data_IF_305341416716
#
_entry.id   IF_305341416716
#
_cell.length_a   1.000
_cell.length_b   1.000
_cell.length_c   1.000
_cell.angle_alpha   90.00
_cell.angle_beta   90.00
_cell.angle_gamma   90.00
#
_symmetry.space_group_name_H-M   'P 1'
#
loop_
_entity.id
_entity.type
_entity.pdbx_description
1 polymer ?
#
# COMPACT_ATOMS: atom_id res chain seq x y z
N UNK A 1 13.62 49.49 1.13
CA UNK A 1 14.27 48.14 2.11
C UNK A 1 16.04 48.46 1.78
N UNK A 2 16.88 48.06 3.03
CA UNK A 2 18.19 47.75 3.05
C UNK A 2 18.18 46.85 2.87
N UNK A 3 19.44 46.00 2.21
CA UNK A 3 19.62 44.73 2.08
C UNK A 3 19.86 43.90 3.51
N UNK A 4 19.98 44.89 4.53
CA UNK A 4 20.25 44.21 5.87
C UNK A 4 18.70 43.84 6.31
N UNK A 5 17.82 44.34 6.09
CA UNK A 5 16.28 44.41 6.32
C UNK A 5 15.73 42.46 5.47
N UNK A 6 16.43 42.09 5.08
CA UNK A 6 16.11 41.41 4.37
C UNK A 6 16.24 39.82 5.01
N UNK A 7 15.11 38.78 4.85
CA UNK A 7 15.49 37.58 5.91
C UNK A 7 16.91 36.68 4.98
N UNK A 8 17.31 35.92 5.85
CA UNK A 8 18.36 34.82 5.30
C UNK A 8 18.47 34.31 3.86
N UNK A 9 17.25 34.02 3.52
CA UNK A 9 16.07 32.99 2.05
C UNK A 9 16.46 34.58 1.22
N UNK A 10 15.60 35.57 1.25
CA UNK A 10 15.67 36.80 0.21
C UNK A 10 17.53 37.36 0.20
N UNK A 11 18.43 36.94 1.17
CA UNK A 11 19.71 37.87 0.60
C UNK A 11 20.29 36.64 -0.20
N UNK A 12 20.10 35.39 0.04
CA UNK A 12 20.90 33.99 -0.70
C UNK A 12 20.27 34.90 -2.40
N UNK A 13 18.88 34.21 -2.36
CA UNK A 13 18.00 34.75 -3.46
C UNK A 13 18.58 36.16 -4.30
N UNK A 14 18.81 37.57 -3.15
CA UNK A 14 19.43 38.35 -4.03
C UNK A 14 20.59 38.47 -4.59
N UNK A 15 21.25 37.25 -3.84
CA UNK A 15 22.83 37.17 -4.57
C UNK A 15 23.29 36.39 -5.49
N UNK A 16 21.90 35.34 -5.19
CA UNK A 16 21.77 34.42 -6.52
C UNK A 16 21.19 34.94 -7.79
N UNK A 17 20.20 36.20 -7.78
CA UNK A 17 19.61 36.87 -8.76
C UNK A 17 20.83 38.10 -9.24
N UNK A 18 21.51 38.27 -8.42
CA UNK A 18 22.47 38.97 -8.74
C UNK A 18 23.63 38.41 -9.71
N UNK A 19 23.76 37.45 -9.40
CA UNK A 19 25.20 36.15 -9.88
C UNK A 19 24.44 36.19 -11.41
N UNK A 20 22.99 35.59 -11.97
CA UNK A 20 22.38 35.57 -12.69
C UNK A 20 22.11 36.46 -13.68
N UNK A 21 22.03 37.66 -12.85
CA UNK A 21 21.75 39.05 -14.08
C UNK A 21 22.65 39.74 -14.00
N UNK A 22 24.67 39.43 -13.18
CA UNK A 22 25.58 39.88 -14.08
C UNK A 22 26.23 38.45 -15.06
N UNK A 23 25.40 37.20 -14.88
CA UNK A 23 26.00 36.46 -15.49
C UNK A 23 24.92 36.61 -17.39
N UNK A 24 23.54 36.98 -17.31
CA UNK A 24 23.21 37.58 -18.70
C UNK A 24 23.31 38.30 -19.35
N UNK A 25 24.80 39.41 -18.64
CA UNK A 25 25.69 40.55 -19.33
C UNK A 25 26.52 40.36 -20.43
N UNK A 26 26.07 39.60 -21.94
CA UNK A 26 27.04 39.41 -22.73
C UNK A 26 28.03 40.79 -23.16
N UNK A 27 27.88 41.80 -22.44
CA UNK A 27 28.70 43.05 -23.11
C UNK A 27 30.47 43.20 -22.12
N UNK A 28 30.18 42.11 -21.34
CA UNK A 28 31.52 41.96 -20.21
C UNK A 28 32.24 40.25 -20.58
N UNK A 29 33.06 40.10 -20.78
CA UNK A 29 34.51 38.88 -20.73
C UNK A 29 34.06 38.78 -19.47
N UNK A 30 33.74 37.43 -19.31
CA UNK A 30 33.31 37.67 -17.56
C UNK A 30 33.90 36.03 -17.52
N UNK A 31 34.43 35.75 -17.16
CA UNK A 31 35.14 34.81 -16.32
C UNK A 31 34.05 33.96 -15.04
N UNK A 32 33.29 33.17 -15.80
CA UNK A 32 32.69 31.91 -14.65
C UNK A 32 33.36 31.22 -13.93
N UNK A 33 33.37 31.06 -12.65
CA UNK A 33 34.34 29.93 -12.06
C UNK A 33 33.66 28.49 -12.54
N UNK A 34 34.53 27.57 -12.67
CA UNK A 34 34.45 26.35 -13.10
C UNK A 34 33.63 25.31 -12.52
N UNK A 35 33.87 25.67 -11.39
CA UNK A 35 32.97 25.50 -10.04
C UNK A 35 32.62 25.92 -8.87
N UNK A 36 30.93 25.93 -8.55
CA UNK A 36 30.07 26.65 -7.37
C UNK A 36 29.91 25.71 -6.24
N UNK A 37 30.54 26.01 -5.02
CA UNK A 37 30.13 25.48 -3.78
C UNK A 37 28.92 25.91 -3.62
N UNK A 38 28.04 25.41 -3.01
CA UNK A 38 26.67 26.20 -2.48
C UNK A 38 26.48 25.04 -0.67
N UNK A 39 26.94 25.77 -0.04
CA UNK A 39 26.47 24.99 1.53
C UNK A 39 25.14 25.64 2.21
N UNK A 40 24.39 24.46 2.42
CA UNK A 40 22.74 24.68 3.15
C UNK A 40 22.19 26.24 2.61
N UNK A 41 22.00 26.40 1.12
CA UNK A 41 21.81 26.96 1.15
C UNK A 41 20.18 27.45 0.51
N UNK A 42 19.73 26.46 0.66
CA UNK A 42 18.18 25.75 0.61
C UNK A 42 17.30 25.82 2.04
N UNK A 43 18.32 25.69 3.19
CA UNK A 43 17.54 25.95 4.82
C UNK A 43 16.56 27.04 5.27
N UNK A 44 16.78 28.19 4.24
CA UNK A 44 15.67 28.98 4.86
C UNK A 44 14.22 29.28 4.16
N UNK A 45 14.79 27.99 2.97
CA UNK A 45 13.73 28.85 1.91
C UNK A 45 12.47 27.59 1.77
N UNK A 46 11.46 27.94 1.41
CA UNK A 46 10.11 27.32 1.76
C UNK A 46 10.63 26.13 0.07
N UNK A 47 9.93 25.21 0.41
CA UNK A 47 10.29 23.93 -1.17
C UNK A 47 9.69 24.41 -2.15
N UNK A 48 8.71 25.52 -2.23
CA UNK A 48 8.23 25.76 -3.63
C UNK A 48 9.24 26.94 -4.03
N UNK A 49 10.16 27.23 -2.96
CA UNK A 49 11.31 28.39 -4.25
C UNK A 49 12.20 27.25 -4.40
N UNK A 50 12.76 26.49 -2.95
CA UNK A 50 14.18 25.22 -3.44
C UNK A 50 13.83 24.67 -5.10
N UNK A 51 12.09 24.32 -5.37
CA UNK A 51 12.15 24.00 -7.07
C UNK A 51 12.92 24.86 -7.68
N UNK A 52 12.56 26.47 -7.98
CA UNK A 52 13.21 27.37 -8.67
C UNK A 52 14.23 27.31 -9.04
N UNK A 53 14.96 27.42 -6.94
CA UNK A 53 16.25 27.49 -7.16
C UNK A 53 16.75 26.28 -7.97
N UNK A 54 16.55 24.88 -7.71
CA UNK A 54 17.09 23.74 -8.34
C UNK A 54 17.30 24.31 -9.58
N UNK A 55 16.01 24.62 -10.80
CA UNK A 55 15.51 24.53 -11.75
C UNK A 55 16.55 25.76 -12.32
N UNK A 56 16.91 26.75 -11.70
CA UNK A 56 17.56 28.29 -12.62
C UNK A 56 19.09 27.79 -11.82
N UNK A 57 19.76 26.51 -11.16
CA UNK A 57 20.93 26.31 -11.38
C UNK A 57 21.30 24.98 -12.51
N UNK A 58 20.43 24.29 -12.21
CA UNK A 58 20.11 23.59 -13.73
C UNK A 58 20.60 24.15 -15.05
N UNK A 59 19.45 25.41 -15.49
CA UNK A 59 19.39 25.54 -16.56
C UNK A 59 19.77 26.80 -16.93
N UNK A 60 20.42 27.70 -16.13
CA UNK A 60 20.93 28.69 -16.02
C UNK A 60 22.64 28.01 -15.98
N UNK A 61 23.26 27.59 -15.01
CA UNK A 61 24.69 27.62 -14.53
C UNK A 61 25.61 26.56 -15.37
N UNK A 62 24.37 25.23 -15.16
CA UNK A 62 25.13 24.48 -15.71
C UNK A 62 24.99 23.78 -17.15
N UNK A 63 23.60 24.06 -17.45
CA UNK A 63 23.26 23.60 -18.93
C UNK A 63 24.03 25.25 -19.54
N UNK A 64 23.17 26.41 -19.65
CA UNK A 64 23.36 27.49 -20.41
C UNK A 64 25.23 28.26 -20.35
N UNK A 65 25.71 27.81 -18.65
CA UNK A 65 27.01 28.73 -18.53
C UNK A 65 28.08 27.58 -18.39
N UNK A 66 27.98 26.20 -18.61
CA UNK A 66 28.80 24.94 -18.34
C UNK A 66 29.52 25.39 -16.80
N UNK A 67 28.91 25.77 -15.84
CA UNK A 67 29.61 25.71 -14.13
C UNK A 67 29.26 24.45 -13.92
N UNK A 68 30.09 23.88 -13.26
CA UNK A 68 29.53 22.94 -12.38
C UNK A 68 29.18 23.16 -11.15
N UNK A 69 27.91 22.29 -9.99
CA UNK A 69 27.40 23.19 -9.54
C UNK A 69 27.82 22.13 -8.26
N UNK A 70 27.96 21.73 -7.00
CA UNK A 70 27.98 20.70 -5.53
C UNK A 70 27.45 21.52 -4.79
N UNK A 71 25.88 21.10 -4.61
CA UNK A 71 25.09 21.85 -3.38
C UNK A 71 25.31 20.55 -2.41
N UNK A 72 25.49 21.35 -0.98
CA UNK A 72 25.12 19.86 0.07
C UNK A 72 23.41 20.70 0.83
N UNK A 73 22.85 19.56 1.97
CA UNK A 73 21.76 20.15 1.99
C UNK A 73 21.70 18.74 3.66
N UNK A 74 20.90 19.06 4.47
CA UNK A 74 20.20 18.29 4.97
C UNK A 74 18.62 18.42 4.74
N UNK A 75 18.33 18.93 4.11
CA UNK A 75 16.41 19.07 3.75
C UNK A 75 16.27 17.68 2.96
N UNK A 76 14.96 17.14 3.22
CA UNK A 76 14.83 15.92 2.40
C UNK A 76 13.68 16.34 1.40
N UNK A 77 13.47 17.43 1.47
CA UNK A 77 12.69 18.06 0.47
C UNK A 77 13.45 18.45 -0.94
N UNK A 78 14.51 18.69 -0.74
CA UNK A 78 15.50 19.51 -1.71
C UNK A 78 16.11 18.30 -2.52
N UNK A 79 16.01 17.06 -1.68
CA UNK A 79 16.99 15.74 -2.24
C UNK A 79 15.63 15.47 -3.06
N UNK A 80 14.09 15.39 -2.90
CA UNK A 80 13.30 14.98 -3.39
C UNK A 80 12.99 15.51 -4.64
N UNK A 81 13.32 16.71 -4.70
CA UNK A 81 13.15 17.80 -5.88
C UNK A 81 14.30 17.83 -6.39
N UNK A 82 15.51 17.40 -6.65
CA UNK A 82 16.74 17.11 -7.44
C UNK A 82 16.74 15.81 -8.04
N UNK A 83 17.49 15.89 -9.35
CA UNK A 83 17.43 14.57 -10.47
C UNK A 83 18.21 13.71 -9.14
N UNK A 84 17.89 12.00 -10.15
CA UNK A 84 18.42 11.02 -8.72
C UNK A 84 20.05 10.69 -9.19
N UNK A 85 20.23 11.05 -10.58
CA UNK A 85 21.50 10.84 -10.92
C UNK A 85 22.60 12.15 -10.56
N UNK A 86 22.12 13.29 -9.58
CA UNK A 86 23.03 14.22 -8.72
C UNK A 86 23.15 13.84 -7.37
N UNK A 87 22.62 12.50 -6.50
CA UNK A 87 22.33 12.22 -5.47
C UNK A 87 24.08 11.84 -5.09
N UNK A 88 24.64 12.12 -4.04
CA UNK A 88 25.96 11.52 -3.31
C UNK A 88 25.50 12.02 -1.38
N UNK A 89 26.15 10.88 -0.88
CA UNK A 89 26.37 10.84 0.73
C UNK A 89 27.38 10.42 0.72
N UNK A 90 27.80 11.62 1.88
CA UNK A 90 29.19 11.97 2.22
C UNK A 90 28.58 11.14 3.92
N UNK A 91 29.83 10.01 4.08
CA UNK A 91 29.51 9.07 5.37
C UNK A 91 30.43 9.60 6.41
N UNK A 92 30.18 9.06 7.76
CA UNK A 92 31.11 9.59 9.11
C UNK A 92 31.78 8.90 9.07
N UNK A 93 32.39 7.26 8.02
CA UNK A 93 33.36 6.44 8.56
C UNK A 93 34.66 6.86 7.35
N UNK A 94 34.28 8.05 7.64
CA UNK A 94 35.88 8.47 5.90
C UNK A 94 35.32 9.68 4.85
N UNK A 95 35.88 10.96 4.29
CA UNK A 95 35.70 11.37 3.36
C UNK A 95 35.22 10.96 2.14
N UNK A 96 34.33 10.21 2.49
CA UNK A 96 33.85 8.99 0.43
C UNK A 96 32.51 9.76 0.56
N UNK A 97 32.45 9.86 -0.59
CA UNK A 97 31.40 10.47 -1.49
C UNK A 97 30.87 9.71 -2.24
N UNK A 98 29.78 8.88 -1.84
CA UNK A 98 29.38 7.58 -2.49
C UNK A 98 28.06 7.63 -3.12
N UNK A 99 27.88 8.13 -4.06
CA UNK A 99 26.20 8.07 -5.01
C UNK A 99 25.34 6.88 -4.74
N UNK A 100 24.19 7.26 -4.17
CA UNK A 100 23.20 7.24 -3.64
C UNK A 100 21.71 6.76 -4.58
N UNK A 101 20.67 6.38 -4.08
CA UNK A 101 19.31 6.14 -4.67
C UNK A 101 18.46 7.79 -4.17
N UNK A 102 17.21 7.87 -4.57
CA UNK A 102 16.55 8.51 -4.00
C UNK A 102 16.07 8.12 -2.72
N UNK A 103 15.54 7.34 -2.35
CA UNK A 103 15.52 5.94 -1.70
C UNK A 103 16.03 5.94 -0.58
N UNK A 104 17.26 5.61 -0.20
CA UNK A 104 18.31 5.93 0.55
C UNK A 104 18.22 7.29 0.95
N UNK A 105 18.86 8.21 0.26
CA UNK A 105 18.62 9.54 0.73
C UNK A 105 17.36 10.15 1.41
N UNK A 106 16.40 9.55 1.48
CA UNK A 106 15.14 9.96 2.12
C UNK A 106 15.58 9.18 3.50
N UNK A 107 15.39 7.87 3.41
CA UNK A 107 16.17 7.16 4.56
C UNK A 107 16.77 7.92 5.80
N UNK A 108 17.73 8.18 5.47
CA UNK A 108 19.18 9.19 5.75
C UNK A 108 18.31 10.05 6.60
N UNK A 109 18.06 11.43 5.58
CA UNK A 109 17.91 12.34 6.26
C UNK A 109 15.93 12.40 6.89
N UNK A 110 15.30 11.33 6.91
CA UNK A 110 14.15 11.35 7.96
C UNK A 110 14.71 10.04 8.83
N UNK A 111 15.47 9.63 9.32
CA UNK A 111 16.17 9.13 10.58
C UNK A 111 16.15 9.29 11.91
N UNK A 112 14.61 9.15 12.13
CA UNK A 112 14.23 9.73 13.40
C UNK A 112 12.12 10.47 13.52
N UNK A 113 12.11 10.97 12.24
CA UNK A 113 11.11 11.22 11.51
C UNK A 113 10.18 10.45 10.58
N UNK A 114 9.77 9.44 10.43
CA UNK A 114 9.06 8.61 9.76
C UNK A 114 8.32 8.67 8.97
N UNK A 115 7.61 10.01 9.30
CA UNK A 115 6.28 10.66 8.99
C UNK A 115 6.87 11.48 7.34
N UNK A 116 7.67 11.73 7.36
CA UNK A 116 8.33 12.60 6.32
C UNK A 116 8.88 11.97 4.98
N UNK A 117 9.40 10.65 4.79
CA UNK A 117 9.48 9.78 4.08
C UNK A 117 8.61 9.33 3.26
N UNK A 118 7.19 9.28 3.81
CA UNK A 118 5.93 8.46 3.65
C UNK A 118 5.47 9.75 2.09
N UNK A 119 5.70 11.40 2.68
CA UNK A 119 5.30 12.21 1.53
C UNK A 119 5.92 12.50 0.32
N UNK A 120 6.51 12.53 -0.27
CA UNK A 120 7.12 12.59 -1.02
C UNK A 120 6.58 12.49 -2.55
N UNK A 121 6.61 10.89 -2.68
CA UNK A 121 6.19 10.60 -3.73
C UNK A 121 5.80 9.00 -4.27
N UNK A 122 5.95 8.55 -2.95
CA UNK A 122 5.00 7.10 -2.64
C UNK A 122 4.09 6.51 -2.73
N UNK A 123 2.83 7.76 -2.79
CA UNK A 123 1.62 6.77 -2.93
C UNK A 123 0.81 6.32 -3.86
N UNK A 124 0.66 5.50 -3.74
CA UNK A 124 -0.15 4.70 -4.97
C UNK A 124 -1.79 4.46 -4.61
N UNK A 125 -2.51 5.06 -5.49
CA UNK A 125 -4.01 4.98 -5.73
C UNK A 125 -4.35 3.77 -6.25
N UNK A 126 -5.03 3.13 -5.33
CA UNK A 126 -5.59 1.71 -5.75
C UNK A 126 -7.50 1.76 -5.76
N UNK A 127 -7.91 1.97 -6.97
CA UNK A 127 -9.10 1.45 -7.20
C UNK A 127 -9.49 0.08 -6.90
N UNK A 128 -11.22 0.66 -6.15
CA UNK A 128 -11.47 -0.64 -6.04
C UNK A 128 -12.98 -1.02 -6.25
N UNK A 129 -13.75 -1.90 -6.38
CA UNK A 129 -15.21 -2.09 -7.03
C UNK A 129 -16.22 -1.16 -5.74
N UNK A 130 -15.85 -1.38 -4.41
CA UNK A 130 -17.51 -1.12 -3.47
C UNK A 130 -16.40 -0.15 -2.46
N UNK A 131 -17.45 0.70 -1.66
CA UNK A 131 -17.05 0.82 -0.88
C UNK A 131 -16.73 0.18 0.56
N UNK A 132 -17.28 -0.80 0.38
CA UNK A 132 -16.88 -2.05 1.25
C UNK A 132 -15.74 -2.19 1.57
N UNK A 133 -14.60 -2.72 -0.13
CA UNK A 133 -13.78 -3.45 -0.18
C UNK A 133 -12.86 -2.01 0.33
N UNK A 134 -13.30 -1.35 0.06
CA UNK A 134 -11.77 0.17 0.38
C UNK A 134 -11.71 0.05 1.33
N UNK A 135 -12.59 0.03 2.61
CA UNK A 135 -12.82 -0.01 3.96
C UNK A 135 -12.00 -1.03 3.99
N UNK A 136 -12.20 -2.18 3.82
CA UNK A 136 -11.72 -3.65 4.14
C UNK A 136 -10.25 -3.64 3.84
N UNK A 137 -9.80 -3.34 2.79
CA UNK A 137 -8.48 -3.16 2.27
C UNK A 137 -7.58 -2.13 3.04
N UNK A 138 -7.85 -1.20 3.09
CA UNK A 138 -7.63 -0.15 3.96
C UNK A 138 -7.37 -0.60 5.30
N UNK A 139 -8.46 -1.46 6.14
CA UNK A 139 -7.78 -1.87 7.31
C UNK A 139 -6.82 -2.97 7.18
N UNK A 140 -6.87 -4.08 6.56
CA UNK A 140 -6.07 -4.64 6.07
C UNK A 140 -4.67 -4.46 5.97
N UNK A 141 -4.49 -3.10 5.12
CA UNK A 141 -3.32 -2.53 4.58
C UNK A 141 -2.56 -1.79 5.65
N UNK A 142 -3.44 -1.20 6.80
CA UNK A 142 -3.24 -0.54 7.98
C UNK A 142 -2.67 -1.67 9.09
N UNK A 143 -2.78 -2.28 9.23
CA UNK A 143 -2.54 -3.57 10.31
C UNK A 143 -1.36 -4.37 9.91
N UNK A 144 -0.81 -4.27 8.88
CA UNK A 144 0.14 -5.18 7.91
C UNK A 144 0.89 -4.19 7.27
N UNK A 145 0.70 -3.14 7.12
CA UNK A 145 1.98 -2.35 6.79
C UNK A 145 3.73 -2.62 7.14
N UNK A 146 3.54 -2.90 8.63
CA UNK A 146 5.16 -3.47 8.81
C UNK A 146 5.27 -4.26 8.59
N UNK A 147 5.23 -5.22 7.73
CA UNK A 147 5.39 -6.75 7.21
C UNK A 147 5.80 -6.86 5.46
N UNK A 148 4.68 -5.95 5.32
CA UNK A 148 5.39 -4.98 3.89
C UNK A 148 6.39 -4.31 3.61
N UNK A 149 6.71 -3.98 4.73
CA UNK A 149 8.24 -2.56 4.68
C UNK A 149 8.67 -2.49 3.15
N UNK A 150 7.98 -1.50 2.55
CA UNK A 150 8.06 -0.94 1.22
C UNK A 150 8.15 0.87 1.76
N UNK A 151 8.57 1.49 1.14
CA UNK A 151 8.91 3.20 0.43
C UNK A 151 7.42 3.90 -0.06
N UNK A 152 6.73 2.99 -0.14
CA UNK A 152 5.66 3.51 -1.24
C UNK A 152 4.25 2.97 -0.46
N UNK A 153 3.13 3.69 -0.29
CA UNK A 153 2.20 3.54 0.09
C UNK A 153 0.79 2.95 -0.10
N UNK A 154 0.06 2.19 -0.25
CA UNK A 154 -1.17 2.18 -0.78
C UNK A 154 -2.24 3.32 0.14
N UNK A 155 -3.18 3.60 -1.23
CA UNK A 155 -4.59 4.00 -0.61
C UNK A 155 -5.24 4.03 -1.64
N UNK A 156 -6.75 3.16 -0.73
CA UNK A 156 -7.65 2.55 -1.65
C UNK A 156 -8.76 3.55 -1.71
N UNK A 157 -9.55 3.35 -2.52
CA UNK A 157 -10.59 4.12 -3.36
C UNK A 157 -11.41 3.74 -3.82
N UNK A 158 -13.10 3.92 -3.47
CA UNK A 158 -14.16 3.19 -4.07
C UNK A 158 -14.42 4.00 -5.22
N UNK A 159 -14.88 3.21 -6.62
CA UNK A 159 -14.99 3.72 -7.54
C UNK A 159 -17.27 4.06 -7.08
N UNK A 160 -17.17 5.59 -7.15
CA UNK A 160 -18.38 5.68 -7.46
C UNK A 160 -19.70 5.74 -8.48
N UNK A 161 -20.48 4.76 -7.12
CA UNK A 161 -21.56 4.53 -7.84
C UNK A 161 -22.55 5.78 -8.35
N UNK A 162 -22.81 6.30 -9.27
CA UNK A 162 -23.85 7.13 -8.93
C UNK A 162 -24.21 7.78 -10.70
N UNK A 163 -25.56 7.69 -11.02
CA UNK A 163 -26.31 9.42 -11.56
C UNK A 163 -27.66 9.35 -10.90
N UNK A 164 -27.96 10.29 -10.87
CA UNK A 164 -28.98 11.19 -10.51
C UNK A 164 -30.58 10.66 -10.73
N UNK A 165 -30.69 9.37 -11.30
CA UNK A 165 -31.87 8.72 -11.75
C UNK A 165 -31.70 6.86 -11.09
N UNK A 166 -30.89 6.59 -10.41
CA UNK A 166 -30.89 5.24 -9.52
C UNK A 166 -30.91 4.12 -10.52
N UNK A 167 -30.17 4.41 -11.57
CA UNK A 167 -30.52 3.02 -12.41
C UNK A 167 -28.69 2.45 -12.69
N UNK A 168 -28.24 1.29 -11.67
CA UNK A 168 -26.96 0.68 -11.76
C UNK A 168 -26.96 0.22 -13.23
N UNK A 169 -26.17 0.53 -13.65
CA UNK A 169 -25.01 0.50 -15.24
C UNK A 169 -23.70 0.44 -15.26
N UNK A 170 -22.81 -0.71 -15.48
CA UNK A 170 -21.66 -1.24 -14.61
C UNK A 170 -20.96 -2.05 -13.90
N UNK A 171 -21.19 -2.98 -13.82
CA UNK A 171 -20.41 -3.80 -12.87
C UNK A 171 -18.88 -2.62 -12.34
N UNK A 172 -18.43 -3.10 -10.79
CA UNK A 172 -18.06 -2.68 -10.14
C UNK A 172 -16.24 -2.31 -10.85
N UNK A 173 -16.36 -3.65 -11.47
CA UNK A 173 -14.53 -4.01 -12.32
C UNK A 173 -14.70 -3.19 -13.27
N UNK A 174 -15.73 -2.77 -14.41
CA UNK A 174 -16.00 -2.13 -15.27
C UNK A 174 -16.03 -0.33 -14.96
N UNK A 175 -15.78 -0.01 -13.91
CA UNK A 175 -15.70 1.56 -13.46
C UNK A 175 -14.47 1.73 -12.95
N UNK A 176 -13.79 0.53 -12.59
CA UNK A 176 -12.28 0.96 -11.87
C UNK A 176 -11.17 0.88 -13.15
N UNK A 177 -11.50 -0.51 -14.43
CA UNK A 177 -10.71 0.05 -15.71
C UNK A 177 -10.83 0.85 -16.53
N UNK A 178 -12.00 1.54 -16.24
CA UNK A 178 -12.36 2.82 -17.01
C UNK A 178 -11.74 3.75 -16.51
N UNK A 179 -11.69 4.30 -15.23
CA UNK A 179 -10.91 5.02 -14.06
C UNK A 179 -9.83 5.02 -14.42
N UNK A 180 -9.30 4.00 -13.79
CA UNK A 180 -7.69 3.81 -14.34
C UNK A 180 -6.82 4.13 -15.44
N UNK A 181 -7.52 3.48 -16.41
CA UNK A 181 -7.28 3.88 -17.99
C UNK A 181 -7.19 5.43 -18.15
N UNK A 182 -8.11 5.98 -17.66
CA UNK A 182 -8.14 7.25 -18.01
C UNK A 182 -7.27 8.22 -17.32
N UNK A 183 -6.72 7.62 -16.03
CA UNK A 183 -5.96 8.15 -15.50
C UNK A 183 -4.67 8.07 -15.80
N UNK A 184 -4.09 6.37 -16.44
CA UNK A 184 -3.23 6.63 -16.92
C UNK A 184 -2.75 7.04 -17.84
N UNK A 185 -3.59 7.42 -18.97
CA UNK A 185 -3.51 8.13 -20.18
C UNK A 185 -3.47 9.40 -20.15
N UNK A 186 -4.04 10.22 -18.91
CA UNK A 186 -3.84 11.25 -18.23
C UNK A 186 -1.85 11.63 -17.68
N UNK A 187 -1.69 10.47 -17.72
CA UNK A 187 -0.12 10.82 -17.36
C UNK A 187 -0.03 10.71 -16.02
N UNK A 188 -1.09 9.81 -15.44
CA UNK A 188 -1.04 9.54 -13.89
C UNK A 188 -0.51 8.24 -13.85
N UNK A 189 1.14 7.97 -13.26
CA UNK A 189 1.52 6.76 -13.08
C UNK A 189 1.32 5.73 -11.72
N UNK A 190 0.86 6.85 -10.60
CA UNK A 190 0.86 6.31 -9.26
C UNK A 190 -1.17 5.32 -9.11
N UNK A 191 -1.22 5.84 -10.34
CA UNK A 191 -2.86 4.73 -10.27
C UNK A 191 -2.99 2.93 -10.43
N UNK A 192 -3.37 2.86 -10.06
CA UNK A 192 -3.30 1.17 -9.62
C UNK A 192 -5.44 0.87 -9.91
N UNK A 193 -5.88 -0.15 -10.25
CA UNK A 193 -6.95 -0.97 -10.01
C UNK A 193 -6.76 -2.20 -9.22
N UNK A 194 -7.63 -2.54 -8.39
CA UNK A 194 -7.59 -3.89 -7.68
C UNK A 194 -9.18 -4.92 -8.25
N UNK A 195 -9.16 -5.75 -8.39
CA UNK A 195 -10.57 -6.04 -8.81
C UNK A 195 -10.59 -7.62 -8.59
N UNK A 196 -11.94 -8.30 -8.10
CA UNK A 196 -12.15 -9.43 -7.57
C UNK A 196 -11.53 -10.67 -8.72
N UNK A 197 -10.89 -11.91 -8.78
CA UNK A 197 -11.33 -12.77 -9.64
C UNK A 197 -12.44 -13.33 -10.52
N UNK A 198 -12.96 -13.13 -9.98
CA UNK A 198 -14.43 -13.80 -10.68
C UNK A 198 -14.88 -14.89 -11.38
N UNK A 199 -13.59 -16.19 -11.15
CA UNK A 199 -12.99 -17.17 -12.00
C UNK A 199 -12.12 -17.75 -13.39
N UNK A 200 -12.37 -15.74 -13.98
CA UNK A 200 -12.19 -15.75 -15.12
C UNK A 200 -10.93 -14.72 -15.19
N UNK A 201 -10.73 -13.57 -14.38
CA UNK A 201 -10.32 -12.40 -14.54
C UNK A 201 -8.37 -12.61 -14.50
N UNK A 202 -7.88 -11.65 -15.65
CA UNK A 202 -6.41 -11.80 -15.57
C UNK A 202 -6.03 -10.30 -14.96
N UNK A 203 -4.73 -10.39 -14.52
CA UNK A 203 -3.95 -9.43 -13.98
C UNK A 203 -3.35 -8.76 -15.17
N UNK A 204 -3.46 -7.17 -15.60
CA UNK A 204 -2.75 -6.19 -16.55
C UNK A 204 -1.77 -5.78 -16.32
N UNK A 205 -1.32 -4.24 -16.80
CA UNK A 205 -0.35 -3.69 -15.96
C UNK A 205 -0.20 -2.77 -14.82
N UNK A 206 -1.26 -2.13 -14.75
CA UNK A 206 -2.66 -1.26 -13.66
C UNK A 206 -3.53 -1.85 -13.27
N UNK A 207 -3.80 -2.93 -13.48
CA UNK A 207 -5.03 -4.12 -12.90
C UNK A 207 -4.70 -5.11 -12.44
N UNK A 208 -4.54 -4.83 -10.82
CA UNK A 208 -4.57 -6.08 -10.41
C UNK A 208 -5.61 -7.05 -9.92
N UNK A 209 -5.71 -8.28 -9.88
CA UNK A 209 -6.21 -9.49 -9.56
C UNK A 209 -6.23 -9.71 -7.71
N UNK A 210 -7.16 -9.81 -7.10
CA UNK A 210 -6.71 -10.25 -5.50
C UNK A 210 -6.69 -11.87 -5.69
N UNK A 211 -5.65 -12.06 -5.16
CA UNK A 211 -5.35 -14.00 -4.76
C UNK A 211 -5.97 -14.53 -6.38
N UNK A 212 -5.01 -14.40 -7.47
CA UNK A 212 -5.63 -14.79 -9.05
C UNK A 212 -5.42 -16.06 -8.75
N UNK A 213 -6.36 -16.96 -9.03
CA UNK A 213 -6.79 -18.58 -9.32
C UNK A 213 -6.74 -19.06 -7.89
N UNK A 214 -6.72 -18.47 -6.52
CA UNK A 214 -6.51 -19.12 -5.46
C UNK A 214 -8.29 -18.54 -5.47
N UNK A 215 -8.28 -17.57 -5.22
CA UNK A 215 -10.32 -17.13 -4.45
C UNK A 215 -10.27 -15.99 -5.14
N UNK A 216 -12.01 -16.46 -5.13
CA UNK A 216 -13.27 -15.56 -6.18
C UNK A 216 -12.73 -14.25 -5.61
N UNK A 217 -12.87 -13.53 -4.47
CA UNK A 217 -12.67 -11.91 -4.12
C UNK A 217 -12.58 -12.23 -2.82
N UNK A 218 -12.64 -10.41 -2.32
CA UNK A 218 -12.39 -10.06 -1.00
C UNK A 218 -13.00 -11.08 0.32
N UNK A 219 -14.43 -11.65 0.13
CA UNK A 219 -15.13 -11.75 1.02
C UNK A 219 -14.55 -13.57 1.19
N UNK A 220 -14.22 -14.16 0.03
CA UNK A 220 -13.31 -15.56 0.21
C UNK A 220 -12.30 -15.92 0.83
N UNK A 221 -11.35 -14.42 0.66
CA UNK A 221 -10.04 -14.23 1.56
C UNK A 221 -10.50 -13.78 2.98
N UNK A 222 -11.84 -13.43 3.62
CA UNK A 222 -11.94 -12.87 4.64
C UNK A 222 -12.11 -13.73 5.49
N UNK A 223 -13.99 -14.40 4.68
CA UNK A 223 -14.50 -15.64 5.26
C UNK A 223 -13.25 -17.42 5.08
N UNK A 224 -11.97 -17.04 4.87
CA UNK A 224 -11.07 -17.97 4.71
C UNK A 224 -12.02 -18.96 6.17
N UNK A 225 -12.05 -20.30 5.69
CA UNK A 225 -12.15 -21.09 6.90
C UNK A 225 -11.07 -21.11 8.12
N UNK A 226 -10.18 -20.75 8.60
CA UNK A 226 -9.05 -20.32 9.57
C UNK A 226 -9.70 -19.50 10.11
N UNK A 227 -10.18 -18.03 9.72
CA UNK A 227 -10.56 -17.11 10.01
C UNK A 227 -12.26 -17.55 10.34
N UNK A 228 -13.00 -17.79 9.53
CA UNK A 228 -14.30 -18.53 10.16
C UNK A 228 -14.21 -19.47 10.99
N UNK A 229 -12.80 -20.33 11.34
CA UNK A 229 -13.20 -21.27 12.72
C UNK A 229 -12.68 -20.43 13.97
N UNK A 230 -12.11 -19.44 13.96
CA UNK A 230 -11.50 -18.53 14.80
C UNK A 230 -12.27 -17.64 14.99
N UNK A 231 -13.37 -16.79 14.27
CA UNK A 231 -14.56 -16.18 14.53
C UNK A 231 -15.90 -17.00 15.51
N UNK A 232 -16.10 -18.37 15.29
CA UNK A 232 -17.47 -19.04 15.34
C UNK A 232 -16.27 -19.72 17.21
N UNK A 233 -15.51 -19.56 17.40
CA UNK A 233 -14.78 -20.52 18.71
C UNK A 233 -14.94 -19.12 19.51
N UNK A 234 -14.71 -18.07 18.72
CA UNK A 234 -14.82 -17.06 19.53
C UNK A 234 -16.53 -16.32 20.16
N UNK A 235 -17.23 -16.13 19.46
CA UNK A 235 -18.47 -15.79 19.24
C UNK A 235 -19.67 -16.92 19.87
N UNK A 236 -19.04 -18.62 19.97
CA UNK A 236 -20.03 -19.75 20.59
C UNK A 236 -19.24 -20.80 20.49
N UNK A 237 -18.91 -21.06 21.42
CA UNK A 237 -17.45 -22.45 21.88
C UNK A 237 -18.56 -23.29 22.07
N UNK A 238 -19.84 -23.20 22.63
CA UNK A 238 -20.81 -24.29 22.90
C UNK A 238 -21.16 -25.06 21.54
N UNK A 239 -21.24 -24.22 20.41
CA UNK A 239 -21.85 -24.64 19.14
C UNK A 239 -20.31 -25.98 18.68
N UNK A 240 -19.38 -25.22 18.87
CA UNK A 240 -18.02 -25.76 18.52
C UNK A 240 -17.84 -27.00 19.29
N UNK A 241 -18.19 -27.22 20.64
CA UNK A 241 -17.90 -28.57 21.54
C UNK A 241 -18.94 -29.26 20.74
N UNK A 242 -20.38 -28.96 20.71
CA UNK A 242 -21.37 -29.32 20.11
C UNK A 242 -21.29 -30.71 18.48
N UNK A 243 -20.92 -29.73 17.58
CA UNK A 243 -20.15 -29.76 16.71
C UNK A 243 -18.96 -30.42 16.68
N UNK A 244 -18.39 -31.00 17.69
CA UNK A 244 -16.97 -31.67 17.67
C UNK A 244 -16.32 -30.87 16.90
N UNK A 245 -16.35 -29.88 16.44
CA UNK A 245 -15.12 -28.51 16.10
C UNK A 245 -14.17 -28.52 16.82
N UNK A 246 -13.98 -28.25 17.84
CA UNK A 246 -12.95 -28.28 19.28
C UNK A 246 -13.70 -29.50 20.17
N UNK A 247 -12.24 -29.66 20.85
CA UNK A 247 -12.21 -30.32 22.24
C UNK A 247 -12.39 -29.36 23.64
N UNK A 248 -12.68 -30.37 24.63
CA UNK A 248 -13.10 -29.39 25.89
C UNK A 248 -12.27 -28.59 26.53
N UNK A 249 -11.18 -28.58 26.27
CA UNK A 249 -9.59 -27.83 26.91
C UNK A 249 -9.65 -26.91 25.90
N UNK A 250 -9.82 -26.54 24.57
CA UNK A 250 -9.84 -26.08 23.46
C UNK A 250 -10.14 -24.48 24.04
N UNK A 251 -10.15 -23.39 23.81
CA UNK A 251 -10.04 -22.32 24.05
C UNK A 251 -9.62 -20.91 23.44
N UNK A 252 -10.75 -19.88 23.15
CA UNK A 252 -9.94 -19.04 22.12
C UNK A 252 -8.51 -18.64 22.24
N UNK A 253 -7.90 -18.21 23.60
CA UNK A 253 -6.66 -17.63 23.13
C UNK A 253 -5.82 -18.47 23.44
N UNK A 254 -6.11 -19.90 22.99
CA UNK A 254 -4.91 -20.67 22.53
C UNK A 254 -4.76 -21.04 20.93
N UNK A 255 -5.86 -20.59 20.38
CA UNK A 255 -5.75 -21.37 18.81
C UNK A 255 -4.76 -20.70 18.11
N UNK A 256 -3.64 -19.40 18.65
CA UNK A 256 -2.88 -19.31 18.39
C UNK A 256 -1.60 -20.13 18.06
N UNK A 257 -1.27 -21.00 19.39
CA UNK A 257 -0.47 -22.11 19.71
C UNK A 257 -0.53 -23.67 19.00
N UNK A 258 -2.34 -23.42 18.30
CA UNK A 258 -2.51 -24.79 17.67
C UNK A 258 -1.32 -25.59 16.39
N UNK A 259 -0.92 -26.59 16.50
CA UNK A 259 -0.06 -27.22 15.34
C UNK A 259 -1.24 -27.21 13.92
N UNK A 260 -0.14 -27.95 12.84
CA UNK A 260 -1.04 -28.34 11.57
C UNK A 260 -2.18 -29.31 11.60
N UNK A 261 -1.51 -30.19 12.16
CA UNK A 261 -2.63 -31.08 11.95
C UNK A 261 -4.12 -30.54 13.05
N UNK A 262 -4.12 -30.28 13.98
CA UNK A 262 -5.53 -29.31 14.58
C UNK A 262 -5.68 -28.69 13.87
N UNK A 263 -5.50 -28.05 13.21
CA UNK A 263 -5.93 -26.20 12.46
C UNK A 263 -6.84 -27.26 11.43
N UNK A 264 -6.12 -28.84 10.82
CA UNK A 264 -6.32 -28.81 9.06
C UNK A 264 -7.43 -29.66 10.19
N UNK A 265 -7.70 -30.63 10.78
CA UNK A 265 -8.70 -31.01 11.21
C UNK A 265 -10.42 -30.29 11.69
N UNK A 266 -9.84 -29.16 12.42
CA UNK A 266 -10.92 -27.80 12.47
C UNK A 266 -11.15 -27.17 11.23
N UNK A 267 -10.55 -26.74 10.35
CA UNK A 267 -11.12 -26.23 8.88
C UNK A 267 -11.76 -27.05 7.91
N UNK A 268 -11.36 -28.73 8.08
CA UNK A 268 -12.34 -29.94 7.06
C UNK A 268 -13.38 -29.79 7.86
N UNK A 269 -13.87 -29.62 9.35
CA UNK A 269 -15.20 -29.63 9.93
C UNK A 269 -15.69 -28.25 9.30
N UNK A 270 -15.40 -26.98 9.69
CA UNK A 270 -15.63 -25.85 9.10
C UNK A 270 -16.25 -25.84 7.43
N UNK A 271 -15.20 -26.68 6.62
CA UNK A 271 -15.60 -26.76 4.86
C UNK A 271 -16.67 -27.77 4.68
N UNK A 272 -16.48 -28.64 5.83
CA UNK A 272 -17.64 -29.94 5.50
C UNK A 272 -19.22 -29.20 5.95
N UNK A 273 -19.17 -28.56 6.51
CA UNK A 273 -20.42 -28.00 7.42
C UNK A 273 -21.07 -26.82 6.20
N UNK A 274 -20.24 -25.54 5.52
CA UNK A 274 -20.49 -24.53 4.82
C UNK A 274 -21.05 -25.23 3.44
N UNK A 275 -20.13 -25.91 2.90
CA UNK A 275 -19.96 -26.78 1.41
C UNK A 275 -21.30 -28.14 1.36
N UNK A 276 -21.60 -28.38 2.35
CA UNK A 276 -22.97 -29.39 2.96
C UNK A 276 -22.17 -30.57 2.67
N UNK A 277 -21.23 -30.86 2.03
CA UNK A 277 -20.44 -31.91 1.57
C UNK A 277 -19.47 -32.77 2.46
N UNK A 278 -18.96 -34.23 2.20
CA UNK A 278 -17.90 -34.70 3.03
C UNK A 278 -16.72 -35.32 1.84
N UNK A 279 -17.25 -34.98 1.01
CA UNK A 279 -16.31 -35.53 -0.49
C UNK A 279 -14.70 -35.00 -0.29
N UNK A 280 -14.21 -35.64 -0.44
CA UNK A 280 -12.56 -35.39 -0.97
C UNK A 280 -12.58 -34.65 -2.57
N UNK A 281 -13.14 -33.63 -2.13
CA UNK A 281 -12.74 -32.47 -3.66
C UNK A 281 -11.35 -32.40 -4.40
N UNK A 282 -11.01 -31.57 -5.17
CA UNK A 282 -9.93 -31.21 -5.37
C UNK A 282 -9.11 -30.04 -4.08
N UNK A 283 -8.18 -29.72 -3.48
CA UNK A 283 -7.53 -29.20 -2.56
C UNK A 283 -6.82 -28.53 -3.10
N UNK A 284 -6.28 -27.16 -2.75
CA UNK A 284 -5.69 -26.01 -2.59
C UNK A 284 -4.62 -25.49 -1.50
N UNK A 285 -2.91 -25.49 -1.59
CA UNK A 285 -2.70 -25.73 -0.41
C UNK A 285 -2.15 -23.95 -0.36
N UNK A 286 -3.04 -23.53 0.95
CA UNK A 286 -2.49 -22.14 1.26
C UNK A 286 -1.63 -21.58 2.65
N UNK A 287 -0.79 -21.15 2.20
CA UNK A 287 0.04 -20.42 3.25
C UNK A 287 -0.56 -19.84 3.99
N UNK A 288 -0.21 -19.46 5.31
CA UNK A 288 -0.69 -18.23 6.37
C UNK A 288 0.37 -17.63 6.79
N UNK A 289 0.34 -16.38 7.19
CA UNK A 289 1.31 -15.65 8.15
C UNK A 289 2.29 -16.01 9.21
N UNK A 290 1.96 -16.91 10.29
CA UNK A 290 2.07 -17.74 11.19
C UNK A 290 3.43 -19.02 10.53
N UNK A 291 3.06 -19.31 9.10
CA UNK A 291 3.78 -20.02 8.98
C UNK A 291 3.19 -21.47 8.42
N UNK A 292 2.05 -21.76 8.44
CA UNK A 292 1.21 -23.06 8.27
C UNK A 292 1.02 -22.79 7.12
N UNK A 293 1.00 -24.04 6.62
CA UNK A 293 0.31 -24.49 5.19
C UNK A 293 -0.85 -26.14 5.50
N UNK A 294 -2.17 -25.41 5.04
CA UNK A 294 -3.15 -26.17 5.03
C UNK A 294 -3.55 -26.56 3.98
N UNK A 295 -4.67 -27.00 3.62
CA UNK A 295 -5.63 -27.84 2.52
C UNK A 295 -6.88 -27.44 2.40
N UNK A 296 -7.18 -26.31 1.72
CA UNK A 296 -8.56 -25.86 1.75
C UNK A 296 -9.03 -26.39 0.06
N UNK A 297 -10.06 -26.79 0.39
CA UNK A 297 -11.05 -27.12 -0.66
C UNK A 297 -11.44 -26.24 -1.81
N UNK A 298 -10.61 -26.53 -3.51
CA UNK A 298 -10.56 -25.28 -4.57
C UNK A 298 -12.34 -25.08 -4.29
N UNK A 299 -13.31 -25.89 -3.82
CA UNK A 299 -14.59 -25.27 -4.16
C UNK A 299 -15.06 -24.33 -3.35
N UNK A 300 -14.51 -24.56 -2.14
CA UNK A 300 -14.27 -23.40 -1.02
C UNK A 300 -14.27 -21.54 -1.25
N UNK A 301 -12.71 -21.93 -1.95
CA UNK A 301 -12.25 -20.96 -2.65
C UNK A 301 -12.68 -20.33 -3.98
N UNK A 302 -13.32 -21.17 -4.83
CA UNK A 302 -13.87 -20.57 -5.78
C UNK A 302 -15.48 -20.31 -6.20
N UNK A 303 -16.01 -20.44 -4.86
CA UNK A 303 -17.29 -20.17 -4.34
C UNK A 303 -17.34 -18.93 -4.85
N UNK A 304 -18.88 -18.57 -5.39
CA UNK A 304 -19.41 -16.96 -5.19
C UNK A 304 -19.14 -15.83 -3.37
N UNK A 305 -18.36 -15.03 -4.17
CA UNK A 305 -18.57 -14.07 -2.58
C UNK A 305 -19.58 -14.09 -1.87
N UNK A 306 -21.09 -13.42 -3.02
CA UNK A 306 -22.05 -13.29 -1.92
C UNK A 306 -22.73 -15.31 -1.60
N UNK A 307 -22.35 -15.87 -2.56
CA UNK A 307 -22.76 -17.33 -2.40
C UNK A 307 -22.14 -17.69 -1.04
N UNK A 308 -21.14 -17.52 -0.44
CA UNK A 308 -20.28 -17.81 0.65
C UNK A 308 -20.31 -17.50 2.05
N UNK A 309 -20.67 -16.00 1.75
CA UNK A 309 -20.89 -15.29 2.77
C UNK A 309 -22.76 -15.87 3.11
N UNK A 310 -23.70 -15.99 2.49
CA UNK A 310 -24.97 -16.37 2.53
C UNK A 310 -25.22 -17.77 3.40
N UNK A 311 -24.45 -18.70 2.47
CA UNK A 311 -23.67 -19.81 3.30
C UNK A 311 -23.09 -19.97 4.74
N UNK A 312 -22.20 -19.01 5.19
CA UNK A 312 -21.66 -19.32 6.39
C UNK A 312 -22.64 -18.38 7.26
N UNK A 313 -23.41 -16.95 7.27
CA UNK A 313 -24.53 -16.95 7.89
C UNK A 313 -25.67 -17.41 8.30
N UNK A 314 -25.64 -18.70 7.36
CA UNK A 314 -26.97 -19.65 7.16
C UNK A 314 -26.55 -20.77 8.19
N UNK A 315 -25.88 -20.41 8.00
CA UNK A 315 -25.26 -22.05 8.56
C UNK A 315 -24.85 -21.62 9.92
N UNK A 316 -24.15 -20.56 10.16
CA UNK A 316 -23.53 -20.24 11.71
C UNK A 316 -24.61 -19.21 12.15
N UNK A 317 -25.77 -19.43 12.13
CA UNK A 317 -26.86 -18.39 12.73
C UNK A 317 -26.86 -16.97 13.72
N UNK A 318 -25.69 -17.47 14.90
CA UNK A 318 -25.37 -16.79 15.19
C UNK A 318 -24.17 -15.24 14.58
N UNK A 319 -23.56 -15.60 14.03
CA UNK A 319 -23.24 -14.42 12.91
C UNK A 319 -24.06 -13.93 12.77
N UNK A 320 -25.26 -13.93 12.18
CA UNK A 320 -26.10 -13.25 11.46
C UNK A 320 -26.71 -11.10 11.87
N UNK A 321 -26.22 -11.52 13.24
CA UNK A 321 -26.28 -9.87 13.89
C UNK A 321 -25.17 -9.09 13.91
N UNK A 322 -24.15 -9.56 13.44
CA UNK A 322 -23.05 -9.29 12.66
C UNK A 322 -23.20 -8.78 11.51
N UNK A 323 -24.13 -9.11 10.21
CA UNK A 323 -24.18 -9.00 8.95
C UNK A 323 -25.08 -8.06 9.03
N UNK A 324 -25.52 -7.15 9.84
CA UNK A 324 -26.69 -6.06 9.72
C UNK A 324 -26.16 -5.36 8.60
N UNK A 325 -25.70 -5.35 7.89
CA UNK A 325 -25.10 -3.86 7.00
C UNK A 325 -24.05 -4.85 5.93
N UNK A 326 -24.20 -3.87 4.59
CA UNK A 326 -23.01 -4.68 3.78
C UNK A 326 -21.87 -4.83 4.02
N UNK A 327 -20.98 -5.90 3.76
CA UNK A 327 -19.62 -6.43 4.77
C UNK A 327 -19.53 -6.23 6.31
N UNK A 328 -20.45 -6.29 7.15
CA UNK A 328 -20.61 -6.24 8.04
C UNK A 328 -19.95 -7.62 8.73
N UNK A 329 -20.03 -8.83 8.41
CA UNK A 329 -19.19 -9.65 9.00
C UNK A 329 -18.00 -9.95 8.57
N UNK A 330 -17.43 -9.21 7.42
CA UNK A 330 -16.13 -9.11 7.07
C UNK A 330 -15.25 -8.23 7.74
N UNK A 331 -15.98 -7.10 8.52
CA UNK A 331 -15.62 -6.30 9.06
C UNK A 331 -15.38 -6.75 10.63
N UNK A 332 -16.29 -7.18 10.94
CA UNK A 332 -16.00 -8.26 12.45
C UNK A 332 -15.05 -8.67 12.85
N UNK A 333 -14.95 -9.86 11.55
CA UNK A 333 -14.14 -11.00 11.61
C UNK A 333 -12.35 -9.74 11.49
N UNK A 334 -11.66 -8.84 10.61
CA UNK A 334 -11.26 -8.24 10.80
C UNK A 334 -10.71 -7.56 11.97
N UNK A 335 -11.89 -6.64 12.48
CA UNK A 335 -11.55 -5.97 13.53
C UNK A 335 -11.43 -6.76 14.41
N UNK A 336 -12.37 -7.74 14.69
CA UNK A 336 -11.69 -8.82 16.25
C UNK A 336 -11.18 -9.87 16.47
N UNK A 337 -11.19 -11.12 15.25
CA UNK A 337 -10.13 -11.86 14.74
C UNK A 337 -8.96 -11.77 14.43
N UNK A 338 -9.10 -10.64 13.64
CA UNK A 338 -7.17 -10.61 12.94
C UNK A 338 -6.92 -9.47 13.85
N UNK A 339 -7.89 -8.58 14.78
CA UNK A 339 -7.09 -8.08 15.72
C UNK A 339 -6.45 -8.53 16.88
N UNK A 340 -6.96 -9.86 17.25
CA UNK A 340 -6.04 -10.52 17.80
C UNK A 340 -5.48 -11.51 18.00
N UNK A 341 -5.39 -12.39 16.42
CA UNK A 341 -4.64 -12.90 15.82
C UNK A 341 -4.33 -12.67 14.71
N UNK A 342 -3.57 -11.70 14.61
CA UNK A 342 -3.28 -11.36 13.00
C UNK A 342 -2.67 -11.89 12.05
N UNK A 343 -1.82 -12.76 12.80
CA UNK A 343 -0.79 -14.21 12.17
C UNK A 343 -1.84 -14.91 11.71
N UNK A 344 -2.83 -15.20 11.37
CA UNK A 344 -4.10 -16.27 10.72
C UNK A 344 -4.90 -15.85 9.41
N UNK A 345 -4.22 -14.62 9.29
CA UNK A 345 -4.56 -14.30 7.67
C UNK A 345 -3.71 -14.92 6.62
N UNK A 346 -4.41 -15.50 5.28
CA UNK A 346 -3.29 -15.91 4.39
C UNK A 346 -2.59 -15.16 3.44
N UNK A 347 -1.52 -15.80 3.08
CA UNK A 347 -0.23 -15.12 2.44
C UNK A 347 -1.08 -14.03 1.30
N UNK A 348 -1.74 -14.30 0.54
CA UNK A 348 -2.33 -14.24 -0.56
C UNK A 348 -2.64 -12.82 -0.89
N UNK A 349 -3.07 -12.36 0.23
CA UNK A 349 -3.12 -10.86 0.20
C UNK A 349 -1.88 -10.05 0.12
N UNK A 350 -1.09 -10.62 1.24
CA UNK A 350 0.70 -9.82 1.32
C UNK A 350 1.26 -9.66 0.27
N UNK A 351 1.25 -10.96 -0.70
CA UNK A 351 1.72 -11.14 -1.75
C UNK A 351 0.99 -10.58 -3.01
N UNK A 352 -0.47 -10.27 -3.31
CA UNK A 352 -0.99 -9.19 -3.95
C UNK A 352 -1.11 -7.77 -3.74
N UNK A 353 -0.45 -7.06 -2.00
CA UNK A 353 -0.01 -5.73 -1.88
C UNK A 353 1.18 -5.64 -2.10
N UNK A 354 2.17 -6.33 -2.34
CA UNK A 354 3.87 -6.16 -2.49
C UNK A 354 3.68 -6.26 -3.71
N UNK A 355 3.16 -6.85 -4.98
CA UNK A 355 2.73 -6.72 -6.59
C UNK A 355 2.39 -5.15 -6.62
N UNK A 356 1.24 -4.86 -6.13
CA UNK A 356 0.76 -3.62 -6.38
C UNK A 356 1.70 -2.16 -5.91
N UNK A 357 2.87 -2.72 -4.90
CA UNK A 357 3.66 -1.77 -4.54
C UNK A 357 5.04 -1.44 -5.14
N UNK A 358 5.31 -2.73 -5.78
CA UNK A 358 6.68 -3.18 -6.44
C UNK A 358 6.36 -2.62 -8.04
N UNK A 359 5.28 -2.88 -8.28
CA UNK A 359 5.28 -2.25 -10.26
C UNK A 359 5.51 -1.20 -9.84
N UNK A 360 6.08 -0.20 -11.56
CA UNK A 360 6.84 0.96 -11.78
C UNK A 360 5.57 1.96 -12.38
#
# INVERSE_FOLDING_TARGET
MRFQDLSSGEKVLMSFALCLYNASDERQEKHFPKLLLLDEIDAPLHPSIVLSLIKTIQEVLVDNKGVSVILTTHSPSTVALAPEETLYEMNSSGPSVDKITLSRALTILTAGVPTLSVSFDGRKQVFVESRTDAYLYEKLYQNYKHKLNNEKSLTFIEVGKTNSSGVEQNSGCTQVNRIVNALVENGNSSVFGLVDWDGERTKTQRIHVLSEKIRDGIETLILDPVLVAATIIKENPDFCLEHRIIEKDDRYPQIGNWNKDKWQQVINKIQSIVLETSEVGENIEITYLNGINLQVSKKYLHLDDHALEERVTKKFGFLRPKNSHAGGLSKHIVESVLGDFPDLLPNDLIDTFLMILSDM
#
